data_IF_959393077721
#
_entry.id   IF_959393077721
#
_cell.length_a   1.000
_cell.length_b   1.000
_cell.length_c   1.000
_cell.angle_alpha   90.00
_cell.angle_beta   90.00
_cell.angle_gamma   90.00
#
_symmetry.space_group_name_H-M   'P 1'
#
loop_
_entity.id
_entity.type
_entity.pdbx_description
1 polymer ?
#
# COMPACT_ATOMS: atom_id res chain seq x y z
N UNK A 1 22.61 -4.25 15.64
CA UNK A 1 21.17 -3.84 15.40
C UNK A 1 20.16 -3.76 14.72
N UNK A 2 20.55 -3.17 13.34
CA UNK A 2 19.82 -2.77 12.03
C UNK A 2 19.67 -3.26 11.21
N UNK A 3 20.58 -5.07 10.81
CA UNK A 3 20.10 -6.22 10.53
C UNK A 3 19.48 -6.82 11.05
N UNK A 4 19.55 -7.36 12.28
CA UNK A 4 18.68 -8.33 13.02
C UNK A 4 16.52 -7.86 13.23
N UNK A 5 16.75 -6.43 12.90
CA UNK A 5 15.29 -5.61 12.47
C UNK A 5 14.98 -6.48 11.59
N UNK A 6 15.52 -5.78 10.22
CA UNK A 6 15.56 -5.78 9.07
C UNK A 6 15.30 -8.22 8.69
N UNK A 7 15.72 -8.79 9.37
CA UNK A 7 15.90 -10.02 9.10
C UNK A 7 14.30 -10.51 10.03
N UNK A 8 14.11 -10.01 11.17
CA UNK A 8 12.95 -10.10 11.69
C UNK A 8 11.64 -9.43 10.98
N UNK A 9 12.05 -8.25 10.14
CA UNK A 9 10.53 -8.12 9.37
C UNK A 9 10.27 -8.65 8.03
N UNK A 10 11.41 -9.17 7.90
CA UNK A 10 11.28 -10.07 6.46
C UNK A 10 10.34 -10.75 6.93
N UNK A 11 10.66 -12.15 7.96
CA UNK A 11 10.24 -13.10 8.99
C UNK A 11 8.70 -12.75 9.34
N UNK A 12 8.85 -11.60 9.90
CA UNK A 12 7.17 -10.98 10.19
C UNK A 12 6.11 -11.41 9.21
N UNK A 13 7.14 -10.98 7.94
CA UNK A 13 5.84 -11.50 6.03
C UNK A 13 5.18 -12.26 5.82
N UNK A 14 6.14 -13.54 6.97
CA UNK A 14 5.42 -15.31 6.61
C UNK A 14 4.69 -15.90 7.58
N UNK A 15 4.01 -16.65 6.91
CA UNK A 15 2.86 -17.24 7.98
C UNK A 15 2.72 -18.57 7.38
N UNK A 16 2.14 -19.52 7.54
CA UNK A 16 1.94 -21.09 7.44
C UNK A 16 1.27 -21.08 5.77
N UNK A 17 0.61 -20.06 5.43
CA UNK A 17 0.00 -19.59 3.95
C UNK A 17 1.30 -18.90 2.96
N UNK A 18 2.45 -18.74 3.40
CA UNK A 18 3.21 -18.28 2.61
C UNK A 18 3.91 -19.13 1.86
N UNK A 19 4.36 -19.15 0.71
CA UNK A 19 4.81 -19.98 -0.43
C UNK A 19 5.46 -19.08 -1.39
N UNK A 20 6.43 -18.59 -1.77
CA UNK A 20 6.74 -17.72 -2.54
C UNK A 20 8.29 -17.69 -2.79
N UNK A 21 8.57 -17.80 -4.34
CA UNK A 21 10.14 -17.92 -4.29
C UNK A 21 10.79 -16.20 -4.06
N UNK A 22 12.41 -16.55 -4.36
CA UNK A 22 13.01 -15.15 -4.04
C UNK A 22 12.73 -13.61 -5.26
N UNK A 23 12.51 -14.25 -6.15
CA UNK A 23 11.89 -13.51 -7.39
C UNK A 23 10.24 -12.92 -7.02
N UNK A 24 9.83 -13.64 -6.24
CA UNK A 24 8.59 -13.43 -6.25
C UNK A 24 8.59 -12.15 -4.93
N UNK A 25 9.39 -12.32 -3.76
CA UNK A 25 9.89 -11.39 -2.76
C UNK A 25 10.41 -9.91 -3.64
N UNK A 26 11.30 -10.00 -4.21
CA UNK A 26 11.80 -8.65 -4.68
C UNK A 26 10.85 -8.19 -5.66
N UNK A 27 9.83 -8.58 -6.79
CA UNK A 27 8.50 -7.80 -7.49
C UNK A 27 8.04 -7.02 -6.78
N UNK A 28 7.33 -7.78 -5.72
CA UNK A 28 6.51 -7.46 -4.60
C UNK A 28 7.42 -5.94 -3.67
N UNK A 29 8.66 -6.27 -3.30
CA UNK A 29 9.30 -5.16 -3.11
C UNK A 29 9.51 -4.00 -3.62
N UNK A 30 9.53 -4.37 -4.83
CA UNK A 30 9.96 -3.19 -6.07
C UNK A 30 9.05 -2.63 -6.24
N UNK A 31 7.25 -3.47 -5.93
CA UNK A 31 6.20 -2.73 -6.15
C UNK A 31 5.76 -2.78 -7.73
N UNK A 32 6.21 -3.76 -8.08
CA UNK A 32 5.44 -4.01 -9.48
C UNK A 32 4.25 -4.56 -9.69
N UNK A 33 3.43 -3.70 -10.21
CA UNK A 33 2.01 -3.27 -10.20
C UNK A 33 1.49 -4.80 -11.51
N UNK A 34 2.15 -5.30 -11.52
CA UNK A 34 1.71 -6.50 -12.67
C UNK A 34 0.20 -7.83 -11.97
N UNK A 35 -0.53 -7.86 -12.55
CA UNK A 35 -1.57 -8.87 -12.04
C UNK A 35 -1.13 -9.72 -11.51
N UNK A 36 -0.22 -10.83 -11.55
CA UNK A 36 0.42 -11.64 -11.23
C UNK A 36 1.30 -11.45 -9.96
N UNK A 37 1.89 -10.20 -10.12
CA UNK A 37 2.83 -9.97 -8.43
C UNK A 37 2.13 -9.69 -7.13
N UNK A 38 0.74 -8.57 -8.00
CA UNK A 38 -0.65 -8.04 -6.65
C UNK A 38 -1.62 -9.48 -6.56
N UNK A 39 -1.47 -10.64 -6.73
CA UNK A 39 -2.51 -11.40 -6.91
C UNK A 39 -1.21 -12.44 -5.46
N UNK A 40 -0.07 -13.09 -6.35
CA UNK A 40 0.96 -13.17 -5.36
C UNK A 40 1.15 -12.56 -3.73
N UNK A 41 0.96 -11.38 -3.59
CA UNK A 41 0.77 -10.92 -2.52
C UNK A 41 -0.05 -11.00 -1.71
N UNK A 42 -0.91 -10.75 -2.29
CA UNK A 42 -2.78 -10.85 -1.86
C UNK A 42 -2.79 -12.71 -1.22
N UNK A 43 -2.32 -13.18 -2.45
CA UNK A 43 -2.83 -14.73 -2.07
C UNK A 43 -1.66 -15.34 -0.66
N UNK A 44 -0.87 -14.66 -0.79
CA UNK A 44 0.47 -14.89 0.50
C UNK A 44 0.43 -13.94 1.70
N UNK A 45 -0.24 -13.20 1.88
CA UNK A 45 -0.59 -11.86 3.08
C UNK A 45 0.73 -11.25 3.04
N UNK A 46 1.23 -10.90 1.69
CA UNK A 46 2.61 -10.02 1.48
C UNK A 46 2.36 -8.52 1.46
N UNK A 47 1.14 -8.32 1.77
CA UNK A 47 1.00 -6.55 1.25
C UNK A 47 1.77 -5.67 1.84
N UNK A 48 2.23 -6.03 3.28
CA UNK A 48 2.84 -5.36 3.79
C UNK A 48 4.29 -5.25 3.30
N UNK A 49 5.08 -6.04 2.88
CA UNK A 49 6.26 -5.68 2.01
C UNK A 49 6.12 -4.94 0.73
N UNK A 50 5.30 -4.91 0.12
CA UNK A 50 4.65 -4.39 -1.10
C UNK A 50 4.67 -2.74 -0.63
N UNK A 51 4.45 -2.31 0.14
CA UNK A 51 3.83 -0.95 0.80
C UNK A 51 5.64 -0.23 1.98
N UNK A 52 6.09 -1.43 2.07
CA UNK A 52 7.50 -1.06 3.10
C UNK A 52 8.74 -0.17 2.13
N UNK A 53 8.34 -0.29 1.00
CA UNK A 53 9.47 0.31 -0.16
C UNK A 53 10.94 -0.54 0.26
N UNK A 54 11.20 -1.76 0.76
CA UNK A 54 12.18 -2.27 0.96
C UNK A 54 13.06 -2.33 0.23
N UNK A 55 14.14 -1.47 -0.14
CA UNK A 55 15.01 -1.17 -1.33
C UNK A 55 16.00 -2.14 -0.88
N UNK A 56 16.41 -3.84 -1.75
CA UNK A 56 17.36 -4.78 -1.38
C UNK A 56 17.31 -4.95 -2.99
N UNK A 57 19.30 -5.03 -3.02
CA UNK A 57 19.50 -5.49 -3.96
C UNK A 57 19.18 -7.07 -4.15
N UNK A 58 19.40 -7.83 -5.32
CA UNK A 58 19.62 -9.08 -5.55
C UNK A 58 20.07 -10.23 -4.79
N UNK A 59 21.09 -9.30 -4.49
CA UNK A 59 22.50 -10.05 -3.24
C UNK A 59 22.04 -10.20 -1.95
N UNK A 60 21.64 -8.81 -1.77
CA UNK A 60 21.13 -8.28 -0.55
C UNK A 60 19.92 -9.18 0.55
N UNK A 61 19.07 -9.64 -0.64
CA UNK A 61 17.96 -10.41 -0.80
C UNK A 61 18.08 -12.23 -0.48
N UNK A 62 19.02 -12.73 -1.51
CA UNK A 62 19.96 -13.42 -1.33
C UNK A 62 20.24 -14.00 0.38
N UNK A 63 21.32 -13.02 0.84
CA UNK A 63 22.32 -12.95 1.77
C UNK A 63 21.13 -13.36 3.01
N UNK A 64 19.94 -12.33 2.76
CA UNK A 64 18.85 -12.30 4.10
C UNK A 64 17.67 -13.41 4.25
N UNK A 65 17.52 -14.19 3.04
CA UNK A 65 16.97 -15.35 2.75
C UNK A 65 17.40 -16.56 3.59
N UNK A 66 19.11 -16.42 2.74
CA UNK A 66 20.04 -17.36 3.55
C UNK A 66 20.09 -17.68 5.03
N UNK A 67 20.76 -16.07 5.79
CA UNK A 67 20.25 -15.68 7.18
C UNK A 67 19.50 -16.15 7.73
N UNK A 68 18.16 -16.22 7.07
CA UNK A 68 16.83 -16.92 7.52
C UNK A 68 16.70 -18.21 8.15
N UNK A 69 17.14 -18.99 6.71
CA UNK A 69 17.60 -20.47 6.75
C UNK A 69 18.39 -20.73 7.67
N UNK A 70 19.52 -20.43 7.78
CA UNK A 70 20.43 -20.60 8.94
C UNK A 70 19.93 -20.40 10.25
N UNK A 71 19.55 -19.12 10.29
CA UNK A 71 18.77 -19.10 11.61
C UNK A 71 17.57 -20.10 12.18
N UNK A 72 16.88 -21.00 11.24
CA UNK A 72 16.15 -22.34 11.22
C UNK A 72 15.02 -21.22 10.73
N UNK A 73 14.64 -19.91 10.82
CA UNK A 73 13.25 -19.67 10.90
C UNK A 73 12.39 -19.67 9.31
N UNK A 74 13.21 -20.18 7.75
CA UNK A 74 12.76 -20.72 7.12
C UNK A 74 13.15 -21.43 6.86
N UNK A 75 12.75 -22.42 5.81
CA UNK A 75 13.09 -23.99 4.87
C UNK A 75 13.00 -23.67 3.75
N UNK A 76 13.44 -24.01 2.64
CA UNK A 76 13.41 -23.70 1.08
C UNK A 76 13.32 -25.37 0.83
N UNK A 77 12.16 -25.34 -0.13
CA UNK A 77 11.65 -26.56 -0.85
C UNK A 77 11.27 -25.94 -2.18
N UNK A 78 11.65 -26.94 -3.09
CA UNK A 78 11.85 -26.50 -4.61
C UNK A 78 11.56 -25.03 -4.83
N UNK A 79 12.49 -24.56 -4.69
CA UNK A 79 13.18 -22.68 -4.80
C UNK A 79 12.21 -21.84 -3.68
N UNK A 80 11.09 -22.66 -3.49
CA UNK A 80 9.97 -21.65 -2.57
C UNK A 80 10.60 -21.82 -0.77
N UNK A 81 10.14 -20.26 -0.75
CA UNK A 81 10.51 -20.52 0.93
C UNK A 81 9.31 -20.54 2.10
N UNK A 82 8.95 -20.81 3.01
CA UNK A 82 8.37 -21.46 3.98
C UNK A 82 8.83 -20.80 5.62
N UNK A 83 7.82 -20.80 6.27
CA UNK A 83 7.95 -20.30 7.74
C UNK A 83 8.17 -21.92 8.59
N UNK A 84 9.08 -21.69 9.42
CA UNK A 84 9.19 -23.11 10.20
C UNK A 84 8.58 -22.47 11.87
N UNK A 85 8.65 -23.49 12.49
CA UNK A 85 7.63 -23.15 14.16
C UNK A 85 8.55 -22.30 14.77
N UNK A 86 10.08 -22.25 14.61
CA UNK A 86 11.28 -22.02 15.18
C UNK A 86 10.45 -20.24 14.69
N UNK A 87 10.54 -19.97 13.35
CA UNK A 87 10.33 -18.64 12.68
C UNK A 87 9.19 -17.94 13.03
N UNK A 88 8.27 -18.81 13.42
CA UNK A 88 6.79 -18.41 13.73
C UNK A 88 6.61 -18.23 15.53
N UNK A 89 7.74 -18.71 16.39
CA UNK A 89 7.63 -17.95 17.01
C UNK A 89 8.64 -16.84 17.63
N UNK A 90 9.80 -16.78 16.57
CA UNK A 90 10.45 -15.10 16.41
C UNK A 90 9.26 -13.82 16.43
N UNK A 91 8.88 -14.42 15.24
CA UNK A 91 7.32 -13.69 14.93
C UNK A 91 6.55 -13.22 15.72
N UNK A 92 6.05 -13.82 16.66
CA UNK A 92 5.38 -13.79 18.04
C UNK A 92 6.17 -12.83 18.87
N UNK A 93 7.05 -13.23 19.23
CA UNK A 93 8.45 -12.20 20.15
C UNK A 93 8.90 -10.78 19.16
N UNK A 94 8.66 -11.14 18.01
CA UNK A 94 8.69 -9.50 17.39
C UNK A 94 7.66 -9.24 17.37
N UNK A 95 6.07 -8.98 17.23
CA UNK A 95 5.22 -8.58 17.46
C UNK A 95 4.99 -7.97 18.53
N UNK A 96 5.79 -8.54 19.74
CA UNK A 96 5.15 -8.49 20.82
C UNK A 96 6.23 -7.30 21.38
N UNK A 97 7.25 -7.27 20.99
CA UNK A 97 8.66 -6.41 20.71
C UNK A 97 7.74 -4.88 19.46
N UNK A 98 6.92 -5.01 19.19
CA UNK A 98 6.99 -3.97 18.32
C UNK A 98 5.32 -3.93 17.76
N UNK A 99 4.61 -3.39 18.44
CA UNK A 99 2.96 -3.63 18.41
C UNK A 99 2.28 -2.58 17.17
N UNK A 100 3.14 -2.11 17.17
CA UNK A 100 2.58 -0.99 16.02
C UNK A 100 2.62 -1.78 14.47
N UNK A 101 3.42 -3.00 14.48
CA UNK A 101 3.04 -3.95 13.28
C UNK A 101 1.58 -4.83 13.32
N UNK A 102 0.77 -4.86 14.55
CA UNK A 102 -0.20 -5.80 14.76
C UNK A 102 -1.55 -4.97 13.78
N UNK A 103 -1.38 -4.28 12.61
CA UNK A 103 -2.00 -3.79 11.56
C UNK A 103 -2.08 -4.52 10.46
N UNK A 104 -3.15 -4.37 9.61
CA UNK A 104 -3.76 -4.47 7.88
C UNK A 104 -2.86 -3.51 7.07
N UNK A 105 -2.41 -3.10 6.80
CA UNK A 105 -2.02 -2.19 5.53
C UNK A 105 -2.74 -2.45 4.52
N UNK A 106 -3.58 -1.99 3.49
CA UNK A 106 -4.04 -1.76 2.20
C UNK A 106 -3.09 -1.28 1.44
N UNK A 107 -2.94 -2.49 0.46
CA UNK A 107 -2.15 -1.75 -1.25
C UNK A 107 -2.69 -1.07 -1.53
N UNK A 108 -4.20 -0.20 -1.75
CA UNK A 108 -4.82 0.34 -2.14
C UNK A 108 -4.07 1.72 -1.93
N UNK A 109 -3.65 1.85 -0.39
CA UNK A 109 -3.39 2.96 0.16
C UNK A 109 -2.11 3.49 -0.07
N UNK A 110 -1.44 2.37 -0.41
CA UNK A 110 0.34 2.73 -0.18
C UNK A 110 1.04 3.96 -1.11
N UNK A 111 0.57 4.28 -1.70
CA UNK A 111 0.96 5.85 -2.83
C UNK A 111 0.27 6.84 -1.64
N UNK A 112 -0.88 6.86 -1.55
CA UNK A 112 -1.36 7.90 -0.77
C UNK A 112 -1.06 7.97 0.73
N UNK A 113 -1.13 6.75 1.14
CA UNK A 113 -0.02 7.14 2.51
C UNK A 113 1.31 8.28 2.47
N UNK A 114 2.24 7.32 1.32
CA UNK A 114 3.58 8.02 0.89
C UNK A 114 3.57 9.70 0.51
N UNK A 115 2.50 9.96 -0.33
CA UNK A 115 2.24 11.21 -0.76
C UNK A 115 1.71 12.20 0.12
N UNK A 116 0.71 11.68 1.14
CA UNK A 116 -0.19 12.10 2.01
C UNK A 116 0.85 12.63 2.81
N UNK A 117 1.59 12.47 3.74
CA UNK A 117 3.30 12.55 4.16
C UNK A 117 3.06 14.00 4.02
N UNK A 118 3.79 14.05 2.86
CA UNK A 118 4.95 15.16 2.32
C UNK A 118 3.81 15.81 2.03
N UNK A 119 2.69 15.98 1.65
CA UNK A 119 1.45 16.73 1.30
C UNK A 119 1.21 17.61 3.09
N UNK A 120 0.82 16.53 3.91
CA UNK A 120 0.83 16.91 5.46
C UNK A 120 1.65 17.55 5.82
N UNK A 121 2.76 17.55 5.70
CA UNK A 121 4.07 18.47 6.13
C UNK A 121 4.35 19.53 6.06
N UNK A 122 3.85 19.82 4.28
CA UNK A 122 3.88 20.73 3.46
C UNK A 122 2.90 21.86 3.75
N UNK A 123 1.59 21.43 3.87
CA UNK A 123 0.78 22.08 4.33
C UNK A 123 0.49 22.59 5.86
N UNK A 124 1.29 21.74 6.84
CA UNK A 124 1.94 22.55 7.87
C UNK A 124 2.56 23.15 7.85
N UNK A 125 3.94 23.17 6.96
CA UNK A 125 4.88 24.39 6.76
C UNK A 125 4.47 25.75 6.05
N UNK A 126 3.10 25.51 5.07
CA UNK A 126 2.45 26.85 4.39
C UNK A 126 1.58 27.66 5.58
N UNK A 127 0.80 26.52 6.36
CA UNK A 127 -0.05 27.83 7.18
C UNK A 127 0.64 28.01 8.28
N UNK A 128 1.95 27.39 9.07
CA UNK A 128 2.89 27.84 10.14
C UNK A 128 3.54 28.97 9.62
N UNK A 129 4.05 29.19 8.38
CA UNK A 129 4.74 30.17 8.20
C UNK A 129 3.69 31.63 7.45
N UNK A 130 2.72 31.44 6.84
CA UNK A 130 1.49 31.94 6.81
C UNK A 130 0.59 32.80 8.25
N UNK A 131 0.95 32.28 9.19
CA UNK A 131 0.49 32.28 10.72
C UNK A 131 1.73 33.33 11.06
N UNK A 132 2.91 33.43 11.12
CA UNK A 132 4.15 34.45 11.33
C UNK A 132 4.12 35.40 10.11
N UNK A 133 2.85 35.57 9.28
CA UNK A 133 3.35 36.13 7.91
C UNK A 133 4.75 36.41 6.92
N UNK A 134 5.30 34.84 7.28
CA UNK A 134 6.39 35.18 6.37
C UNK A 134 6.26 34.36 4.72
N UNK A 135 6.35 35.16 4.11
CA UNK A 135 6.22 34.49 2.44
C UNK A 135 7.86 34.42 1.61
N UNK A 136 8.51 34.63 2.50
CA UNK A 136 10.46 34.28 2.35
C UNK A 136 10.81 32.43 2.51
N UNK A 137 10.06 31.95 2.78
CA UNK A 137 10.24 30.69 3.13
C UNK A 137 11.14 29.72 2.09
N UNK A 138 11.75 28.56 2.18
CA UNK A 138 11.92 27.94 1.14
C UNK A 138 10.94 26.46 1.41
N UNK A 139 9.78 26.24 0.06
CA UNK A 139 8.87 25.13 0.44
C UNK A 139 9.75 23.83 0.21
N UNK A 140 8.96 23.08 1.60
CA UNK A 140 9.36 21.54 1.23
C UNK A 140 9.29 20.74 0.38
N UNK A 141 8.40 21.17 -0.45
CA UNK A 141 8.24 20.48 -1.93
C UNK A 141 8.48 20.96 -3.03
N UNK A 142 9.54 20.94 -3.34
CA UNK A 142 10.17 21.55 -4.76
C UNK A 142 8.92 21.77 -5.90
N UNK A 143 8.23 20.62 -6.58
CA UNK A 143 7.73 20.33 -7.52
C UNK A 143 6.36 21.40 -7.65
N UNK A 144 6.67 21.95 -8.83
CA UNK A 144 5.44 23.05 -8.91
C UNK A 144 3.98 22.55 -9.35
N UNK A 145 3.85 21.21 -9.62
CA UNK A 145 2.23 20.80 -9.95
C UNK A 145 1.95 20.24 -8.44
N UNK A 146 2.76 19.84 -7.55
CA UNK A 146 2.32 19.64 -6.45
C UNK A 146 1.65 20.65 -5.63
N UNK A 147 2.80 21.52 -5.55
CA UNK A 147 2.51 23.08 -4.90
C UNK A 147 0.84 23.61 -5.64
N UNK A 148 1.06 23.48 -6.76
CA UNK A 148 -0.04 23.94 -7.29
C UNK A 148 -1.56 23.32 -7.01
N UNK A 149 -1.09 21.96 -7.01
CA UNK A 149 -2.32 21.39 -6.60
C UNK A 149 -2.70 21.58 -4.83
N UNK A 150 -1.68 21.50 -4.27
CA UNK A 150 -1.63 22.06 -2.53
C UNK A 150 -2.64 23.61 -2.81
N UNK A 151 -2.19 24.19 -3.27
CA UNK A 151 -2.65 25.73 -3.30
C UNK A 151 -4.21 25.91 -3.83
N UNK A 152 -4.55 24.76 -4.60
CA UNK A 152 -5.47 24.72 -5.16
C UNK A 152 -6.56 23.92 -3.92
N UNK A 153 -6.47 23.18 -3.08
CA UNK A 153 -6.72 22.54 -2.06
C UNK A 153 -7.04 23.29 -1.01
N UNK A 154 -5.84 24.27 -0.97
CA UNK A 154 -5.91 25.39 -0.09
C UNK A 154 -7.07 26.47 -0.17
N UNK A 155 -7.53 26.80 -1.15
CA UNK A 155 -8.69 27.77 -1.37
C UNK A 155 -9.64 27.11 -1.96
N UNK A 156 -9.85 25.52 -1.90
CA UNK A 156 -10.90 25.27 -1.93
C UNK A 156 -11.58 24.95 -0.52
N UNK A 157 -10.55 24.65 0.53
CA UNK A 157 -10.76 24.99 2.23
C UNK A 157 -11.28 26.05 2.17
N UNK A 158 -11.08 27.36 1.75
CA UNK A 158 -11.33 28.61 1.71
C UNK A 158 -10.10 30.06 2.90
N UNK A 159 -8.91 29.33 2.39
CA UNK A 159 -7.67 29.86 2.59
C UNK A 159 -7.53 31.07 1.39
N UNK A 160 -7.35 32.38 2.28
CA UNK A 160 -6.76 32.76 3.25
C UNK A 160 -7.93 33.28 4.32
N UNK A 161 -9.20 33.62 4.05
CA UNK A 161 -9.97 33.98 4.47
C UNK A 161 -10.62 33.22 6.05
N UNK A 162 -10.37 31.96 5.94
CA UNK A 162 -10.57 31.05 7.08
C UNK A 162 -9.17 31.49 7.92
N UNK A 163 -9.91 30.75 9.72
CA UNK A 163 -8.46 30.54 10.30
C UNK A 163 -8.14 28.98 10.04
N UNK A 164 -7.46 28.85 8.86
CA UNK A 164 -6.87 27.22 8.49
C UNK A 164 -5.78 26.82 9.53
N UNK A 165 -5.19 27.92 9.72
CA UNK A 165 -3.66 27.75 10.73
C UNK A 165 -4.15 27.13 12.00
N UNK A 166 -5.56 27.66 12.58
CA UNK A 166 -5.52 27.25 14.07
C UNK A 166 -6.60 25.70 13.81
N UNK A 167 -7.61 25.81 12.87
CA UNK A 167 -8.50 24.43 12.58
C UNK A 167 -7.36 23.64 12.36
N UNK A 168 -6.43 23.47 11.46
CA UNK A 168 -5.36 22.36 11.36
C UNK A 168 -4.58 22.26 12.42
N UNK A 169 -3.93 23.29 13.43
CA UNK A 169 -3.38 22.63 14.33
C UNK A 169 -4.44 22.01 15.35
N UNK A 170 -5.43 22.38 15.49
CA UNK A 170 -6.42 22.01 16.51
C UNK A 170 -6.75 20.02 16.17
N UNK A 171 -6.94 19.72 14.84
CA UNK A 171 -7.12 18.91 14.14
C UNK A 171 -6.05 17.76 14.31
N UNK A 172 -4.45 18.47 14.30
CA UNK A 172 -3.66 17.71 14.38
C UNK A 172 -3.50 16.86 16.08
N UNK A 173 -3.67 18.26 17.23
CA UNK A 173 -3.38 17.52 18.12
C UNK A 173 -4.51 16.75 18.59
N UNK A 174 -5.08 16.63 18.35
CA UNK A 174 -6.42 15.69 18.39
C UNK A 174 -5.83 14.51 18.25
N UNK A 175 -5.18 13.92 17.18
CA UNK A 175 -4.75 13.15 16.65
C UNK A 175 -4.00 12.59 17.39
N UNK A 176 -2.89 13.53 17.12
CA UNK A 176 -1.97 13.20 18.67
C UNK A 176 -2.10 12.61 19.78
N UNK A 177 -3.05 13.17 20.54
CA UNK A 177 -3.90 13.05 21.79
C UNK A 177 -4.15 11.51 21.76
N UNK A 178 -4.54 10.76 20.75
CA UNK A 178 -5.20 9.40 20.66
C UNK A 178 -3.64 8.45 20.55
N UNK A 179 -2.15 9.09 20.47
CA UNK A 179 -1.22 8.36 20.58
C UNK A 179 -0.27 8.20 21.64
N UNK A 180 0.54 6.90 22.25
CA UNK A 180 1.52 7.21 22.98
C UNK A 180 2.42 8.90 22.37
N UNK A 181 2.82 9.04 23.99
CA UNK A 181 3.71 10.69 23.78
C UNK A 181 4.50 9.69 22.42
N UNK A 182 5.44 9.38 23.01
CA UNK A 182 6.62 8.61 22.09
C UNK A 182 6.13 8.88 20.58
N UNK A 183 4.89 8.25 20.30
CA UNK A 183 4.73 8.32 18.44
C UNK A 183 4.34 9.83 17.86
N UNK A 184 3.45 10.35 19.23
CA UNK A 184 3.23 11.92 18.85
C UNK A 184 4.33 12.54 18.66
N UNK A 185 5.46 12.76 19.50
CA UNK A 185 6.84 12.91 19.39
C UNK A 185 7.68 13.17 18.39
N UNK A 186 7.51 11.67 17.57
CA UNK A 186 8.48 11.16 16.06
C UNK A 186 7.65 11.83 15.20
N UNK A 187 6.26 11.93 15.50
CA UNK A 187 5.27 12.96 14.56
C UNK A 187 5.93 14.21 14.18
N UNK A 188 5.77 15.24 15.53
CA UNK A 188 6.08 16.19 15.87
C UNK A 188 7.73 16.51 15.56
N UNK A 189 8.74 15.89 15.66
CA UNK A 189 9.90 15.97 15.11
C UNK A 189 10.19 15.96 13.79
N UNK A 190 9.70 15.80 12.85
CA UNK A 190 9.63 15.69 11.03
C UNK A 190 8.78 16.64 10.32
N UNK A 191 7.90 17.57 11.47
CA UNK A 191 6.81 18.56 10.81
C UNK A 191 7.72 19.76 10.79
N UNK A 192 7.83 20.37 9.64
CA UNK A 192 8.25 21.92 9.13
C UNK A 192 7.14 22.93 9.58
N UNK A 193 7.55 23.98 10.42
CA UNK A 193 6.49 24.75 10.41
C UNK A 193 7.79 26.44 10.53
N UNK A 194 7.36 27.49 10.91
CA UNK A 194 7.99 28.58 11.31
C UNK A 194 9.01 28.41 12.37
N UNK A 195 10.71 28.80 11.99
CA UNK A 195 11.75 28.34 12.58
C UNK A 195 12.24 27.42 13.47
N UNK A 196 11.54 26.46 12.29
CA UNK A 196 11.50 24.56 12.82
C UNK A 196 11.64 23.92 11.37
N UNK A 197 13.11 23.20 11.25
CA UNK A 197 12.94 22.74 9.70
C UNK A 197 12.62 21.35 9.82
N UNK A 198 12.13 21.29 10.70
CA UNK A 198 11.80 18.91 11.33
C UNK A 198 13.23 18.58 11.27
N UNK A 199 12.99 16.88 11.17
CA UNK A 199 13.92 15.64 11.31
C UNK A 199 13.94 15.53 10.30
N UNK A 200 15.23 15.50 9.46
CA UNK A 200 15.29 14.09 8.22
C UNK A 200 14.93 12.43 8.91
N UNK A 201 14.38 11.63 7.90
CA UNK A 201 14.29 10.50 8.56
C UNK A 201 15.73 10.14 9.36
N UNK A 202 16.92 10.50 8.87
CA UNK A 202 17.98 9.94 9.44
C UNK A 202 18.40 10.50 11.02
N UNK A 203 17.93 11.37 11.00
CA UNK A 203 18.23 12.63 12.57
C UNK A 203 16.99 11.97 12.94
N UNK A 204 15.99 11.08 12.46
CA UNK A 204 14.36 10.70 13.38
C UNK A 204 15.03 9.32 13.76
N UNK A 205 15.75 8.77 12.83
CA UNK A 205 16.19 7.33 13.20
C UNK A 205 17.33 7.36 14.39
N UNK A 206 18.21 8.24 14.30
CA UNK A 206 19.27 8.45 15.52
C UNK A 206 18.90 8.91 16.65
N UNK A 207 17.88 9.77 16.79
CA UNK A 207 17.23 10.59 18.04
C UNK A 207 16.24 9.25 18.72
N UNK A 208 15.52 8.31 17.79
CA UNK A 208 14.85 7.56 18.28
C UNK A 208 15.16 6.36 18.35
N UNK A 209 16.87 5.43 17.87
CA UNK A 209 17.24 4.55 18.02
C UNK A 209 16.66 4.11 17.63
N UNK A 210 16.32 4.36 16.45
CA UNK A 210 15.42 3.28 15.27
C UNK A 210 16.49 3.04 13.98
N UNK A 211 16.56 2.25 13.28
CA UNK A 211 16.76 1.98 11.63
C UNK A 211 15.54 2.74 10.95
N UNK A 212 16.22 3.08 9.64
CA UNK A 212 15.51 3.57 8.56
C UNK A 212 14.09 3.05 8.18
N UNK A 213 14.69 1.47 8.22
CA UNK A 213 13.30 0.73 8.10
C UNK A 213 11.93 0.88 9.29
N UNK A 214 12.47 0.67 10.41
CA UNK A 214 11.68 1.36 11.86
C UNK A 214 10.87 2.59 11.38
N UNK A 215 11.42 3.70 11.03
CA UNK A 215 11.13 4.78 10.68
C UNK A 215 10.24 5.01 9.62
N UNK A 216 10.24 4.25 8.41
CA UNK A 216 9.33 4.06 7.36
C UNK A 216 8.51 3.26 7.90
N UNK A 217 8.16 2.64 8.27
CA UNK A 217 7.18 1.79 8.72
C UNK A 217 6.26 2.32 9.66
N UNK A 218 7.10 2.92 10.69
CA UNK A 218 6.14 3.79 11.97
C UNK A 218 5.34 4.81 11.35
N UNK A 219 6.32 5.75 10.80
CA UNK A 219 5.49 6.55 9.64
C UNK A 219 4.06 6.34 8.80
N UNK A 220 4.24 4.90 7.81
CA UNK A 220 3.31 4.55 7.19
C UNK A 220 2.17 3.81 7.84
N UNK A 221 2.41 3.21 9.53
CA UNK A 221 1.13 2.74 10.20
C UNK A 221 0.73 3.91 10.91
N UNK A 222 1.38 4.95 11.16
CA UNK A 222 0.86 6.43 11.91
C UNK A 222 -0.10 7.17 10.97
N UNK A 223 0.48 6.95 9.21
CA UNK A 223 -0.56 7.58 8.76
C UNK A 223 -1.88 6.50 8.20
N UNK A 224 -1.63 5.14 8.12
CA UNK A 224 -3.21 4.38 7.82
C UNK A 224 -3.83 5.09 9.20
N UNK A 225 -3.30 5.07 10.38
CA UNK A 225 -4.13 5.33 11.91
C UNK A 225 -4.86 6.58 11.75
N UNK A 226 -3.69 7.54 11.23
CA UNK A 226 -4.45 9.21 10.44
C UNK A 226 -5.38 8.96 9.57
N UNK A 227 -5.72 8.00 8.94
CA UNK A 227 -6.63 7.74 7.79
C UNK A 227 -8.21 7.37 8.40
N UNK A 228 -7.24 6.79 9.53
CA UNK A 228 -9.08 6.05 10.46
C UNK A 228 -9.82 6.84 11.19
N UNK A 229 -8.52 8.24 11.78
CA UNK A 229 -9.18 9.36 12.53
C UNK A 229 -10.02 10.06 11.54
N UNK A 230 -10.43 10.26 10.43
CA UNK A 230 -11.13 10.99 9.70
C UNK A 230 -12.37 11.47 10.24
N UNK A 231 -13.32 10.31 10.89
CA UNK A 231 -14.46 10.70 10.95
C UNK A 231 -14.77 11.94 12.25
N UNK A 232 -13.88 12.11 12.83
CA UNK A 232 -13.23 13.20 13.91
C UNK A 232 -12.49 14.49 13.21
N UNK A 233 -12.14 14.48 12.07
CA UNK A 233 -11.27 15.99 11.19
C UNK A 233 -11.64 16.08 9.95
N UNK A 234 -12.20 17.09 9.30
CA UNK A 234 -13.00 17.55 8.37
C UNK A 234 -11.43 17.74 7.46
N UNK A 235 -10.17 18.90 7.89
CA UNK A 235 -9.55 19.38 6.78
C UNK A 235 -8.58 17.96 6.62
N UNK A 236 -8.23 17.12 7.52
CA UNK A 236 -6.99 16.08 7.07
C UNK A 236 -7.90 15.07 6.07
N UNK A 237 -8.99 14.60 6.39
CA UNK A 237 -9.81 13.81 5.46
C UNK A 237 -10.10 14.35 4.30
N UNK A 238 -10.27 15.85 4.12
CA UNK A 238 -10.22 16.51 2.79
C UNK A 238 -8.99 16.52 2.24
N UNK A 239 -7.99 16.42 2.68
CA UNK A 239 -6.53 16.67 2.37
C UNK A 239 -6.06 15.13 1.76
N UNK A 240 -6.66 13.97 2.74
CA UNK A 240 -6.28 12.40 2.04
C UNK A 240 -7.16 12.02 0.82
N UNK A 241 -8.89 12.66 0.84
CA UNK A 241 -9.53 12.16 -0.32
C UNK A 241 -8.67 12.81 -1.33
N UNK A 242 -8.00 14.25 -1.36
CA UNK A 242 -7.33 14.85 -2.46
C UNK A 242 -6.88 14.14 -2.93
N UNK A 243 -5.52 13.74 -2.00
CA UNK A 243 -3.85 12.89 -2.06
C UNK A 243 -4.77 11.33 -3.01
N UNK A 244 -5.49 11.17 -2.25
CA UNK A 244 -5.80 9.30 -2.78
C UNK A 244 -6.48 9.19 -4.30
N UNK A 245 -7.17 10.50 -4.47
CA UNK A 245 -7.46 10.71 -6.07
C UNK A 245 -6.04 11.06 -6.81
N UNK A 246 -5.37 11.58 -6.34
CA UNK A 246 -4.41 12.07 -7.23
C UNK A 246 -3.33 10.71 -7.50
N UNK A 247 -3.40 10.48 -6.76
CA UNK A 247 -2.65 8.82 -6.60
C UNK A 247 -4.04 7.95 -7.21
N UNK A 248 -4.60 8.28 -8.32
CA UNK A 248 -5.81 7.27 -8.99
C UNK A 248 -6.44 6.43 -7.92
N UNK A 249 -6.88 6.42 -6.49
CA UNK A 249 -7.15 5.17 -6.00
C UNK A 249 -5.95 4.03 -5.71
N UNK A 250 -5.52 4.22 -6.17
CA UNK A 250 -3.94 3.16 -5.63
C UNK A 250 -3.24 2.67 -6.87
N UNK A 251 -4.29 3.14 -8.19
CA UNK A 251 -4.06 2.28 -9.51
C UNK A 251 -3.15 2.88 -9.85
N UNK A 252 -1.99 2.21 -11.29
CA UNK A 252 -1.31 2.76 -12.04
C UNK A 252 -2.18 3.70 -13.00
N UNK A 253 -1.76 4.58 -13.09
CA UNK A 253 -1.77 5.61 -14.61
C UNK A 253 -2.65 5.10 -15.60
N UNK A 254 -1.94 3.84 -16.48
CA UNK A 254 -2.60 2.74 -17.12
C UNK A 254 -4.06 2.04 -17.04
N UNK A 255 -3.89 1.92 -16.11
CA UNK A 255 -4.91 0.80 -15.12
C UNK A 255 -6.03 1.90 -14.99
N UNK A 256 -5.92 2.74 -14.44
CA UNK A 256 -7.28 3.89 -14.00
C UNK A 256 -7.54 4.60 -15.21
N UNK A 257 -7.08 4.75 -15.99
CA UNK A 257 -7.64 5.24 -17.60
C UNK A 257 -8.44 4.41 -18.57
N UNK A 258 -7.83 3.07 -18.72
CA UNK A 258 -8.81 1.71 -18.78
C UNK A 258 -10.08 2.07 -18.03
N UNK A 259 -9.86 1.63 -16.62
CA UNK A 259 -11.05 1.88 -15.74
C UNK A 259 -12.09 2.93 -15.91
N UNK A 260 -11.66 3.95 -15.88
CA UNK A 260 -12.64 4.88 -16.82
C UNK A 260 -13.47 4.58 -17.82
N UNK A 261 -13.08 4.42 -18.89
CA UNK A 261 -13.85 4.03 -20.02
C UNK A 261 -14.77 2.87 -19.88
N UNK A 262 -14.29 1.64 -18.78
CA UNK A 262 -14.96 0.40 -18.44
C UNK A 262 -16.46 1.00 -17.85
N UNK A 263 -15.99 1.99 -16.59
CA UNK A 263 -16.98 2.35 -15.80
C UNK A 263 -17.72 3.48 -16.15
N UNK A 264 -17.57 3.95 -17.15
CA UNK A 264 -18.72 4.48 -17.88
C UNK A 264 -19.41 3.76 -19.04
N UNK A 265 -19.26 2.56 -19.08
CA UNK A 265 -20.07 1.63 -19.97
C UNK A 265 -19.37 0.60 -21.10
N UNK A 266 -18.26 1.27 -21.07
CA UNK A 266 -17.48 0.62 -22.65
C UNK A 266 -17.04 -0.48 -22.45
N UNK A 267 -17.14 -1.50 -23.54
CA UNK A 267 -16.80 -2.96 -22.97
C UNK A 267 -15.24 -2.96 -23.34
N UNK A 268 -14.53 -3.97 -22.74
CA UNK A 268 -12.79 -4.56 -23.10
C UNK A 268 -12.79 -3.92 -24.32
N UNK A 269 -13.61 -4.54 -25.76
CA UNK A 269 -12.73 -4.57 -27.44
C UNK A 269 -12.69 -2.65 -27.32
N UNK A 270 -14.16 -1.72 -27.06
CA UNK A 270 -14.15 -0.88 -27.43
C UNK A 270 -12.76 -0.04 -26.43
N UNK A 271 -12.78 -0.20 -25.25
CA UNK A 271 -11.59 0.44 -24.59
C UNK A 271 -10.64 0.02 -24.76
N UNK A 272 -9.92 -1.17 -25.70
CA UNK A 272 -8.96 -1.48 -26.02
C UNK A 272 -8.69 -0.52 -27.63
N UNK A 273 -9.42 -0.69 -28.52
CA UNK A 273 -9.47 -0.06 -29.52
C UNK A 273 -9.35 1.41 -29.43
N UNK A 274 -9.98 2.34 -28.33
CA UNK A 274 -10.18 3.57 -27.96
C UNK A 274 -8.74 4.51 -27.66
N UNK A 275 -7.90 2.99 -26.67
CA UNK A 275 -7.25 3.53 -25.66
C UNK A 275 -5.62 2.96 -26.95
N UNK A 276 -5.87 2.42 -28.25
CA UNK A 276 -4.79 1.92 -29.32
C UNK A 276 -4.03 0.66 -27.95
N UNK A 277 -4.84 0.07 -27.52
CA UNK A 277 -4.24 -1.39 -26.21
C UNK A 277 -4.77 -2.74 -27.05
N UNK A 278 -3.96 -3.83 -26.61
CA UNK A 278 -4.56 -5.15 -26.66
C UNK A 278 -5.48 -5.23 -25.50
N UNK A 279 -6.65 -6.20 -25.68
CA UNK A 279 -7.85 -6.26 -25.29
C UNK A 279 -7.31 -7.31 -23.49
N UNK A 280 -6.42 -8.05 -23.98
CA UNK A 280 -5.52 -8.10 -22.54
C UNK A 280 -4.58 -7.03 -21.55
N UNK A 281 -4.59 -6.31 -22.35
CA UNK A 281 -3.58 -5.57 -21.44
C UNK A 281 -5.11 -5.18 -20.46
N UNK A 282 -5.87 -4.82 -21.38
CA UNK A 282 -7.18 -4.11 -20.72
C UNK A 282 -7.87 -5.36 -19.64
N UNK A 283 -7.93 -6.41 -19.94
CA UNK A 283 -8.32 -7.12 -18.44
C UNK A 283 -7.05 -7.19 -17.27
N UNK A 284 -5.96 -6.72 -17.73
CA UNK A 284 -5.22 -6.78 -16.75
C UNK A 284 -5.13 -5.75 -16.03
N UNK A 285 -5.80 -4.71 -17.08
CA UNK A 285 -6.38 -3.48 -15.98
C UNK A 285 -7.14 -3.70 -15.23
N UNK A 286 -8.36 -4.66 -15.60
CA UNK A 286 -9.51 -5.24 -14.43
C UNK A 286 -8.52 -5.83 -13.54
N UNK A 287 -7.88 -6.66 -13.93
CA UNK A 287 -7.40 -7.88 -12.53
C UNK A 287 -6.68 -6.45 -11.75
N UNK A 288 -5.90 -5.98 -12.07
CA UNK A 288 -5.19 -5.03 -11.23
C UNK A 288 -6.43 -4.04 -10.68
N UNK A 289 -7.09 -3.21 -10.76
CA UNK A 289 -8.25 -3.03 -10.29
C UNK A 289 -9.07 -3.42 -8.73
N UNK A 290 -9.34 -5.06 -9.24
CA UNK A 290 -9.71 -6.16 -8.33
C UNK A 290 -9.07 -6.28 -7.32
N UNK A 291 -7.54 -6.08 -7.72
CA UNK A 291 -6.54 -6.94 -6.88
C UNK A 291 -6.05 -5.65 -5.93
N UNK A 292 -6.51 -4.06 -6.26
CA UNK A 292 -5.47 -2.23 -5.20
C UNK A 292 -7.11 -2.30 -5.17
N UNK A 293 -8.13 -1.69 -5.57
CA UNK A 293 -9.05 -0.92 -5.13
C UNK A 293 -10.54 -1.53 -4.79
N UNK A 294 -10.32 -3.43 -5.05
CA UNK A 294 -11.12 -4.05 -4.27
C UNK A 294 -12.60 -4.22 -5.46
N UNK A 295 -12.10 -3.87 -6.78
CA UNK A 295 -13.62 -3.38 -7.28
C UNK A 295 -14.13 -4.27 -7.92
N UNK A 296 -15.35 -4.64 -7.64
CA UNK A 296 -16.63 -5.71 -7.73
C UNK A 296 -17.59 -5.35 -8.99
N UNK A 297 -17.28 -4.31 -9.79
CA UNK A 297 -18.40 -4.21 -11.14
C UNK A 297 -17.61 -4.98 -11.94
N UNK A 298 -16.63 -6.21 -11.63
CA UNK A 298 -16.42 -7.45 -12.90
C UNK A 298 -17.15 -8.07 -13.57
N UNK A 299 -18.03 -8.88 -12.12
CA UNK A 299 -18.75 -10.23 -12.56
C UNK A 299 -19.66 -9.81 -13.48
N UNK A 300 -20.14 -8.61 -14.73
CA UNK A 300 -20.83 -8.68 -15.63
C UNK A 300 -19.64 -9.44 -17.24
N UNK A 301 -18.47 -9.24 -16.69
CA UNK A 301 -16.80 -9.57 -17.85
C UNK A 301 -17.03 -10.99 -17.56
N UNK A 302 -18.06 -12.02 -16.66
CA UNK A 302 -17.26 -13.07 -16.45
C UNK A 302 -18.33 -14.17 -17.63
N UNK A 303 -18.43 -14.70 -18.61
CA UNK A 303 -20.01 -15.55 -18.96
C UNK A 303 -20.59 -16.26 -17.62
N UNK A 304 -21.96 -16.42 -17.18
CA UNK A 304 -22.67 -16.86 -16.20
C UNK A 304 -22.40 -18.13 -15.84
N UNK A 305 -21.99 -19.19 -17.23
CA UNK A 305 -22.02 -20.75 -17.11
C UNK A 305 -20.88 -20.96 -16.34
N UNK A 306 -19.97 -20.02 -16.82
CA UNK A 306 -18.34 -19.75 -16.91
C UNK A 306 -17.97 -19.74 -15.22
N UNK A 307 -18.74 -18.89 -14.68
CA UNK A 307 -18.92 -18.45 -13.29
C UNK A 307 -19.66 -19.21 -12.44
N UNK A 308 -20.39 -20.00 -13.05
CA UNK A 308 -21.32 -20.83 -11.76
C UNK A 308 -20.93 -22.42 -12.28
N UNK A 309 -20.13 -22.89 -12.82
CA UNK A 309 -18.92 -24.06 -13.10
C UNK A 309 -18.05 -23.83 -11.96
N UNK A 310 -16.90 -22.53 -12.69
CA UNK A 310 -15.59 -22.64 -11.56
C UNK A 310 -16.08 -22.47 -10.12
N UNK A 311 -17.44 -21.83 -9.96
CA UNK A 311 -17.26 -21.37 -8.43
C UNK A 311 -17.99 -23.36 -7.90
N UNK A 312 -18.64 -23.85 -8.45
CA UNK A 312 -18.68 -25.62 -7.83
C UNK A 312 -17.23 -26.02 -7.83
N UNK A 313 -16.01 -25.45 -9.20
CA UNK A 313 -15.16 -26.41 -9.13
C UNK A 313 -14.13 -26.21 -8.10
N UNK A 314 -13.93 -24.89 -7.32
CA UNK A 314 -13.43 -24.38 -6.17
C UNK A 314 -13.53 -24.49 -5.24
N UNK A 315 -15.29 -24.76 -4.73
CA UNK A 315 -16.19 -25.23 -3.78
C UNK A 315 -15.39 -26.68 -3.62
N UNK A 316 -15.37 -27.41 -4.48
CA UNK A 316 -15.36 -29.16 -4.26
C UNK A 316 -13.45 -29.08 -4.60
N UNK A 317 -13.04 -28.43 -4.94
CA UNK A 317 -11.62 -28.43 -4.81
C UNK A 317 -10.78 -26.71 -4.65
N UNK A 318 -10.55 -26.85 -3.47
CA UNK A 318 -10.03 -24.86 -3.21
C UNK A 318 -8.27 -24.76 -3.76
N UNK A 319 -7.82 -25.73 -4.21
CA UNK A 319 -6.32 -26.23 -4.92
C UNK A 319 -6.45 -25.80 -6.30
N UNK A 320 -7.49 -26.11 -6.74
CA UNK A 320 -7.66 -26.46 -8.51
C UNK A 320 -6.94 -24.71 -9.17
N UNK A 321 -6.14 -25.92 -10.13
CA UNK A 321 -5.20 -25.26 -10.88
C UNK A 321 -6.15 -24.68 -12.08
N UNK A 322 -5.38 -23.77 -12.95
CA UNK A 322 -6.07 -23.60 -14.29
C UNK A 322 -6.36 -24.26 -15.19
N UNK A 323 -5.04 -25.15 -15.11
CA UNK A 323 -4.59 -26.27 -15.70
C UNK A 323 -5.61 -27.47 -15.66
N UNK A 324 -5.89 -27.25 -14.53
CA UNK A 324 -7.34 -28.44 -14.37
C UNK A 324 -8.63 -27.89 -14.64
N UNK A 325 -9.06 -26.77 -14.15
CA UNK A 325 -10.12 -26.09 -14.77
C UNK A 325 -10.42 -26.07 -16.05
N UNK A 326 -9.31 -26.01 -17.24
CA UNK A 326 -9.31 -25.96 -18.34
C UNK A 326 -9.95 -27.57 -19.12
N UNK A 327 -9.24 -28.48 -18.64
CA UNK A 327 -9.96 -29.57 -18.77
C UNK A 327 -11.43 -30.57 -18.25
N UNK A 328 -11.92 -29.20 -17.40
CA UNK A 328 -13.48 -29.33 -17.08
C UNK A 328 -14.34 -28.23 -17.59
N UNK A 329 -13.66 -27.18 -18.03
CA UNK A 329 -14.14 -25.98 -18.66
C UNK A 329 -13.61 -25.57 -20.37
N UNK A 330 -14.13 -25.97 -21.65
CA UNK A 330 -13.86 -25.78 -22.64
C UNK A 330 -13.89 -23.94 -22.95
N UNK A 331 -12.88 -23.42 -23.45
CA UNK A 331 -12.35 -22.18 -23.94
C UNK A 331 -12.67 -21.45 -22.86
N UNK A 332 -12.00 -22.07 -21.45
CA UNK A 332 -11.84 -21.01 -20.50
C UNK A 332 -10.95 -20.49 -20.41
N UNK A 333 -10.93 -18.67 -19.87
CA UNK A 333 -10.10 -17.70 -20.60
C UNK A 333 -9.22 -17.61 -19.19
N UNK A 334 -7.99 -17.39 -19.17
CA UNK A 334 -7.28 -17.22 -17.68
C UNK A 334 -8.20 -16.22 -17.06
N UNK A 335 -8.28 -15.19 -17.53
CA UNK A 335 -9.01 -13.82 -17.12
C UNK A 335 -10.08 -14.09 -16.17
N UNK A 336 -11.24 -15.06 -16.41
CA UNK A 336 -12.08 -15.45 -15.64
C UNK A 336 -11.73 -16.21 -14.63
N UNK A 337 -10.83 -16.86 -14.76
CA UNK A 337 -10.74 -17.99 -13.67
C UNK A 337 -9.83 -17.34 -12.59
N UNK A 338 -8.91 -16.44 -13.02
CA UNK A 338 -8.07 -15.44 -12.04
C UNK A 338 -9.05 -14.39 -11.08
N UNK A 339 -10.41 -13.97 -11.85
CA UNK A 339 -11.16 -13.23 -10.84
C UNK A 339 -11.83 -14.19 -10.38
N UNK A 340 -12.23 -15.19 -10.53
CA UNK A 340 -12.82 -16.64 -9.66
C UNK A 340 -11.94 -16.87 -8.49
N UNK A 341 -11.03 -17.03 -8.83
CA UNK A 341 -9.93 -17.47 -8.02
C UNK A 341 -9.46 -16.45 -6.76
N UNK A 342 -9.71 -15.25 -7.03
CA UNK A 342 -9.78 -13.82 -5.81
C UNK A 342 -10.87 -14.19 -4.98
N UNK A 343 -11.94 -13.99 -5.23
CA UNK A 343 -13.25 -14.52 -5.23
C UNK A 343 -13.08 -15.22 -3.84
N UNK A 344 -12.02 -16.44 -4.58
CA UNK A 344 -12.06 -18.01 -3.13
C UNK A 344 -10.92 -17.39 -2.52
N UNK A 345 -9.73 -16.36 -2.52
CA UNK A 345 -8.89 -16.65 -1.64
C UNK A 345 -9.39 -15.51 -0.32
N UNK A 346 -10.44 -14.89 -1.37
CA UNK A 346 -11.23 -13.59 -0.04
C UNK A 346 -12.15 -14.24 0.97
N UNK A 347 -12.76 -15.64 0.21
CA UNK A 347 -13.61 -16.16 1.31
C UNK A 347 -14.99 -15.62 1.13
N UNK A 348 -15.11 -15.07 -0.73
CA UNK A 348 -16.23 -14.54 -1.26
C UNK A 348 -16.95 -15.64 -2.14
N UNK A 349 -16.96 -16.75 -1.93
CA UNK A 349 -17.78 -17.93 -3.31
C UNK A 349 -18.81 -18.07 -2.24
#
# INVERSE_FOLDING_TARGET
MTEMFELNYINYLFSEKTSVTLRQMELIAEGKRTPSTLFTAEKNQLQALFLSSLSLSKSEWVDRMKKLSDLGWLTQEEGRYQITPSGQQSKKAFILNYPLLNCTLEMSDALTRKEFWHWFIFVTQILSEFSYGNKGYIPYISDRLTQNRIKKWLAEQGFPQKPLAVMWADEIKAFLETLPDELGTFIVNQMIGHNYEGMTKRQTAEKHGMTSLEVLLTTEILMDRLSRFFEESDLLKSLWDTVHKSCHYGLSDSAYRSMTFLMNGSSIHSTAAIRKLKENTVKEHVLEAVLISKYTGYKPLIPKEVYDQLRKLFLSEPSLSYAQAQQEIQQLEFFWYRLVEIERIRGCL
#
